data_IF_244364854514
#
_entry.id   IF_244364854514
#
_cell.length_a   1.000
_cell.length_b   1.000
_cell.length_c   1.000
_cell.angle_alpha   90.00
_cell.angle_beta   90.00
_cell.angle_gamma   90.00
#
_symmetry.space_group_name_H-M   'P 1'
#
loop_
_entity.id
_entity.type
_entity.pdbx_description
1 polymer ?
#
# COMPACT_ATOMS: atom_id res chain seq x y z
N UNK A 1 29.03 -9.58 -4.29
CA UNK A 1 27.92 -9.81 -5.38
C UNK A 1 26.74 -10.22 -4.96
N UNK A 2 25.62 -9.78 -5.53
CA UNK A 2 24.50 -10.53 -5.32
C UNK A 2 24.41 -11.25 -6.67
N UNK A 3 23.64 -12.59 -6.58
CA UNK A 3 22.98 -13.18 -7.54
C UNK A 3 22.40 -12.60 -9.04
N UNK A 4 22.77 -13.01 -10.32
CA UNK A 4 21.92 -12.17 -11.22
C UNK A 4 20.93 -13.19 -11.46
N UNK A 5 20.44 -13.95 -10.82
CA UNK A 5 19.34 -14.88 -10.48
C UNK A 5 18.40 -13.80 -9.60
N UNK A 6 18.74 -12.74 -9.32
CA UNK A 6 17.84 -11.99 -8.09
C UNK A 6 16.36 -11.53 -8.90
N UNK A 7 15.26 -11.87 -7.75
CA UNK A 7 14.35 -11.88 -8.75
C UNK A 7 12.93 -10.71 -7.70
N UNK A 8 13.23 -10.59 -6.52
CA UNK A 8 12.53 -9.86 -5.54
C UNK A 8 13.77 -9.32 -4.35
N UNK A 9 12.91 -7.68 -4.26
CA UNK A 9 13.79 -7.34 -3.22
C UNK A 9 13.39 -6.48 -2.44
N UNK A 10 13.63 -6.63 -0.85
CA UNK A 10 12.58 -6.19 0.02
C UNK A 10 13.91 -4.89 0.92
N UNK A 11 13.57 -3.98 1.15
CA UNK A 11 13.92 -2.84 1.85
C UNK A 11 13.28 -2.55 3.10
N UNK A 12 13.56 -3.17 4.33
CA UNK A 12 13.70 -2.92 6.07
C UNK A 12 14.55 -2.51 6.32
N UNK A 13 13.76 -1.60 7.11
CA UNK A 13 14.14 -0.81 8.75
C UNK A 13 14.51 -1.52 9.47
N UNK A 14 16.05 -1.94 9.62
CA UNK A 14 16.29 -3.35 11.19
C UNK A 14 16.57 -2.49 11.98
N UNK A 15 16.28 -2.89 13.46
CA UNK A 15 16.80 -2.27 14.44
C UNK A 15 17.58 -4.02 14.62
N UNK A 16 18.78 -3.62 15.02
CA UNK A 16 19.55 -5.25 15.23
C UNK A 16 19.44 -5.83 16.08
N UNK A 17 19.21 -7.02 15.69
CA UNK A 17 18.57 -8.28 16.18
C UNK A 17 19.90 -9.47 15.52
N UNK A 18 20.59 -10.05 15.74
CA UNK A 18 21.80 -11.12 15.76
C UNK A 18 21.57 -11.67 15.01
N UNK A 19 20.09 -12.50 15.03
CA UNK A 19 19.85 -13.96 15.45
C UNK A 19 19.22 -15.08 14.36
N UNK A 20 19.22 -13.92 12.84
CA UNK A 20 18.46 -14.93 11.61
C UNK A 20 18.96 -15.25 10.49
N UNK A 21 19.54 -16.45 10.52
CA UNK A 21 20.27 -16.88 9.36
C UNK A 21 19.06 -17.48 8.42
N UNK A 22 18.68 -16.81 7.27
CA UNK A 22 17.59 -17.56 5.85
C UNK A 22 18.31 -18.43 5.11
N UNK A 23 17.76 -19.65 4.66
CA UNK A 23 18.21 -20.21 3.12
C UNK A 23 17.84 -19.74 2.10
N UNK A 24 18.24 -20.64 1.44
CA UNK A 24 18.17 -19.98 -0.40
C UNK A 24 16.42 -19.29 -0.36
N UNK A 25 16.61 -18.27 -0.85
CA UNK A 25 15.64 -17.29 -1.54
C UNK A 25 16.04 -16.51 -3.02
N UNK A 26 15.14 -16.52 -3.25
CA UNK A 26 14.99 -15.46 -4.92
C UNK A 26 14.93 -13.72 -4.12
N UNK A 27 14.53 -13.87 -2.69
CA UNK A 27 14.39 -12.62 -2.24
C UNK A 27 15.18 -12.22 -2.06
N UNK A 28 16.39 -10.77 -1.98
CA UNK A 28 16.92 -10.20 -1.16
C UNK A 28 16.54 -9.29 -0.38
N UNK A 29 16.25 -9.36 1.19
CA UNK A 29 16.36 -8.22 2.06
C UNK A 29 17.32 -6.93 1.88
N UNK A 30 17.26 -5.84 1.32
CA UNK A 30 18.25 -5.07 2.35
C UNK A 30 17.52 -4.37 2.90
N UNK A 31 19.11 -3.73 3.84
CA UNK A 31 18.44 -3.47 5.19
C UNK A 31 19.00 -2.11 5.25
N UNK A 32 18.00 -1.11 4.78
CA UNK A 32 18.22 0.10 5.15
C UNK A 32 18.86 0.84 6.71
N UNK A 33 20.05 1.28 6.65
CA UNK A 33 20.72 1.68 7.94
C UNK A 33 19.79 2.69 8.44
N UNK A 34 19.87 2.30 9.67
CA UNK A 34 19.04 3.65 10.91
C UNK A 34 19.91 5.02 10.54
N UNK A 35 21.54 4.88 10.68
CA UNK A 35 22.07 6.34 10.02
C UNK A 35 22.69 6.61 8.81
N UNK A 36 22.30 7.70 8.84
CA UNK A 36 22.27 8.67 7.53
C UNK A 36 24.28 8.53 7.75
N UNK A 37 24.54 8.10 6.01
CA UNK A 37 25.58 8.29 5.56
C UNK A 37 26.76 6.95 5.73
N UNK A 38 26.37 5.86 5.34
CA UNK A 38 26.55 4.78 5.94
C UNK A 38 26.00 3.46 4.92
N UNK A 39 25.31 4.11 3.52
CA UNK A 39 24.63 3.21 3.06
C UNK A 39 25.73 1.85 2.08
N UNK A 40 26.39 0.44 2.00
CA UNK A 40 26.29 0.14 1.12
C UNK A 40 25.69 0.20 0.08
N UNK A 41 24.58 0.69 -0.21
CA UNK A 41 23.61 0.71 -1.12
C UNK A 41 24.07 1.95 -1.83
N UNK A 42 25.05 2.88 -1.52
CA UNK A 42 25.17 3.82 -2.43
C UNK A 42 26.40 3.96 -3.18
N UNK A 43 26.96 2.71 -3.27
CA UNK A 43 27.95 2.45 -4.32
C UNK A 43 27.34 1.39 -5.34
N UNK A 44 27.43 2.53 -6.37
CA UNK A 44 26.52 2.23 -7.71
C UNK A 44 27.42 0.99 -8.48
N UNK A 45 28.61 0.43 -8.19
CA UNK A 45 29.54 -0.29 -8.93
C UNK A 45 29.67 -1.89 -8.16
N UNK A 46 28.86 -1.78 -7.02
CA UNK A 46 28.78 -3.16 -6.37
C UNK A 46 27.58 -4.61 -6.32
N UNK A 47 26.38 -3.63 -6.98
CA UNK A 47 25.63 -4.54 -6.96
C UNK A 47 24.45 -4.30 -8.27
N UNK A 48 25.01 -5.32 -9.51
CA UNK A 48 23.74 -5.04 -10.71
C UNK A 48 22.44 -6.35 -10.78
N UNK A 49 21.36 -5.58 -10.44
CA UNK A 49 20.02 -6.58 -10.88
C UNK A 49 19.46 -6.17 -11.44
N UNK A 50 19.53 -6.44 -12.74
CA UNK A 50 18.96 -5.94 -14.14
C UNK A 50 17.67 -7.45 -14.17
N UNK A 51 17.17 -8.17 -13.63
CA UNK A 51 16.11 -9.16 -13.50
C UNK A 51 15.07 -8.75 -12.72
N UNK A 52 15.23 -8.01 -11.54
CA UNK A 52 14.83 -7.39 -10.34
C UNK A 52 13.02 -7.23 -10.94
N UNK A 53 12.19 -8.35 -10.87
CA UNK A 53 10.99 -8.33 -11.07
C UNK A 53 10.38 -7.41 -9.94
N UNK A 54 10.56 -7.40 -8.45
CA UNK A 54 9.40 -6.75 -8.06
C UNK A 54 10.50 -6.07 -6.44
N UNK A 55 9.98 -5.10 -6.29
CA UNK A 55 10.81 -4.45 -5.21
C UNK A 55 9.90 -3.89 -4.25
N UNK A 56 9.75 -4.09 -2.73
CA UNK A 56 9.14 -3.93 -1.42
C UNK A 56 9.85 -3.20 -0.77
N UNK A 57 9.21 -1.72 -0.50
CA UNK A 57 10.08 -0.79 0.73
C UNK A 57 9.05 -0.61 1.74
N UNK A 58 9.76 -1.03 2.93
CA UNK A 58 8.87 -0.69 4.23
C UNK A 58 9.51 0.85 4.47
N UNK A 59 8.24 2.29 4.56
CA UNK A 59 8.29 3.33 5.13
C UNK A 59 8.09 3.31 6.63
N UNK A 60 8.97 2.89 7.32
CA UNK A 60 8.99 2.90 9.26
C UNK A 60 9.83 3.89 9.51
N UNK A 61 10.49 4.59 8.95
CA UNK A 61 11.25 5.80 9.31
C UNK A 61 10.72 7.11 9.20
N UNK A 62 11.46 7.76 9.97
CA UNK A 62 11.20 9.71 10.16
C UNK A 62 12.20 10.00 8.96
N UNK A 63 13.33 9.49 8.43
CA UNK A 63 14.49 9.86 8.15
C UNK A 63 14.12 9.82 6.57
N UNK A 64 14.48 10.67 5.76
CA UNK A 64 14.72 10.69 4.55
C UNK A 64 15.57 9.62 3.74
N UNK A 65 15.05 8.62 2.96
CA UNK A 65 15.63 7.88 2.05
C UNK A 65 15.74 7.91 0.90
N UNK A 66 17.09 7.63 0.34
CA UNK A 66 17.09 7.75 -1.35
C UNK A 66 17.27 6.18 -1.76
N UNK A 67 16.14 5.77 -2.87
CA UNK A 67 16.50 4.93 -3.87
C UNK A 67 17.65 4.39 -3.97
N UNK A 68 18.41 3.76 -4.22
CA UNK A 68 19.99 3.08 -4.96
C UNK A 68 19.53 2.79 -6.06
N UNK A 69 20.60 3.69 -6.75
CA UNK A 69 20.67 3.98 -8.54
C UNK A 69 20.89 3.06 -8.96
N UNK A 70 21.20 1.67 -8.93
CA UNK A 70 20.96 0.39 -9.45
C UNK A 70 19.88 -0.02 -9.73
N UNK A 71 19.03 0.16 -8.89
CA UNK A 71 17.56 -0.73 -9.16
C UNK A 71 16.97 -0.24 -10.82
N UNK A 72 16.56 -1.28 -11.32
CA UNK A 72 16.14 -0.83 -12.96
C UNK A 72 15.05 0.14 -12.85
N UNK A 73 14.96 0.78 -13.61
CA UNK A 73 14.48 1.88 -14.12
C UNK A 73 13.01 1.01 -14.68
N UNK A 74 12.90 0.06 -15.08
CA UNK A 74 11.74 -1.13 -15.98
C UNK A 74 11.57 -2.25 -14.93
N UNK A 75 11.03 -1.89 -13.56
CA UNK A 75 10.64 -2.72 -12.74
C UNK A 75 9.34 -2.65 -12.93
N UNK A 76 8.98 -4.30 -12.93
CA UNK A 76 7.49 -4.54 -13.11
C UNK A 76 6.23 -4.32 -11.96
N UNK A 77 7.22 -4.52 -10.65
CA UNK A 77 6.24 -4.57 -9.40
C UNK A 77 6.71 -3.79 -8.55
N UNK A 78 6.07 -2.85 -7.87
CA UNK A 78 6.76 -1.63 -6.69
C UNK A 78 5.66 -1.95 -5.71
N UNK A 79 5.67 -2.44 -4.24
CA UNK A 79 4.91 -2.43 -3.06
C UNK A 79 5.70 -1.70 -2.25
N UNK A 80 4.83 -0.55 -1.93
CA UNK A 80 5.32 0.18 -0.71
C UNK A 80 4.20 -0.14 0.64
N UNK A 81 5.09 -0.16 1.79
CA UNK A 81 4.32 -0.52 2.84
C UNK A 81 5.13 0.64 4.07
N UNK A 82 3.73 1.54 3.92
CA UNK A 82 3.61 2.83 4.62
C UNK A 82 3.66 2.89 6.05
N UNK A 83 4.17 2.94 7.36
CA UNK A 83 3.88 2.95 8.69
C UNK A 83 3.83 4.42 9.21
N UNK A 84 3.00 4.45 10.41
CA UNK A 84 2.85 6.11 11.48
C UNK A 84 4.37 6.53 11.24
N UNK A 85 3.96 8.01 10.89
CA UNK A 85 5.12 8.98 10.27
C UNK A 85 6.40 8.62 9.84
N UNK A 86 5.98 7.56 8.71
CA UNK A 86 7.12 6.92 7.27
C UNK A 86 7.28 7.81 6.50
N UNK A 87 8.09 8.70 6.26
CA UNK A 87 8.57 9.22 5.46
C UNK A 87 8.62 8.46 3.92
N UNK A 88 8.13 8.81 3.22
CA UNK A 88 8.51 8.18 1.72
C UNK A 88 9.55 7.74 0.98
N UNK A 89 10.31 7.07 0.79
CA UNK A 89 11.96 7.54 -0.04
C UNK A 89 11.56 8.20 -1.09
N UNK A 90 12.74 8.82 -1.18
CA UNK A 90 12.91 9.30 -3.01
C UNK A 90 12.88 8.43 -4.08
N UNK A 91 11.92 7.99 -4.62
CA UNK A 91 12.06 6.83 -5.19
C UNK A 91 12.80 7.03 -6.96
N UNK A 92 13.47 8.55 -6.78
CA UNK A 92 14.23 8.49 -8.16
C UNK A 92 13.64 9.03 -9.15
N UNK A 93 13.89 9.53 -10.40
CA UNK A 93 13.83 10.01 -11.06
C UNK A 93 13.68 8.80 -12.35
N UNK A 94 13.58 7.44 -12.13
CA UNK A 94 13.21 6.84 -13.68
C UNK A 94 12.65 5.59 -13.40
N UNK A 95 12.30 5.38 -12.20
CA UNK A 95 11.65 3.73 -11.54
C UNK A 95 10.50 4.33 -12.46
N UNK A 96 9.79 3.50 -13.29
CA UNK A 96 8.43 3.10 -14.04
C UNK A 96 7.85 1.61 -13.76
N UNK A 97 7.08 1.65 -12.66
CA UNK A 97 6.03 0.62 -12.58
C UNK A 97 5.29 0.14 -13.17
N UNK A 98 4.99 -1.11 -13.61
CA UNK A 98 3.74 -1.18 -14.44
C UNK A 98 2.53 -1.65 -13.24
N UNK A 99 3.12 -2.38 -12.21
CA UNK A 99 2.40 -2.33 -10.97
C UNK A 99 2.64 -1.66 -9.64
N UNK A 100 1.64 -1.45 -9.53
CA UNK A 100 2.26 -0.34 -7.49
C UNK A 100 0.86 -1.02 -6.75
N UNK A 101 1.47 -1.62 -5.51
CA UNK A 101 0.66 -2.11 -4.53
C UNK A 101 1.11 -0.99 -3.28
N UNK A 102 0.11 -0.24 -2.17
CA UNK A 102 0.29 0.68 -1.49
C UNK A 102 -0.41 -0.05 0.01
N UNK A 103 0.40 -0.92 1.04
CA UNK A 103 -0.07 -1.15 2.04
C UNK A 103 0.08 -0.07 3.27
N UNK A 104 -1.22 0.84 3.22
CA UNK A 104 -1.63 1.97 4.54
C UNK A 104 -1.62 1.42 6.11
N UNK A 105 -1.09 1.00 6.38
CA UNK A 105 -0.97 0.73 7.61
C UNK A 105 -0.36 1.60 9.17
N UNK A 106 -1.57 2.90 9.03
CA UNK A 106 -0.86 3.50 10.51
C UNK A 106 -1.38 3.16 11.65
N UNK A 107 -0.86 3.49 12.90
CA UNK A 107 -1.05 2.82 14.05
C UNK A 107 -2.38 3.19 14.67
N UNK A 108 -2.89 2.47 16.04
CA UNK A 108 -4.33 2.31 16.13
C UNK A 108 -5.21 3.79 16.29
N UNK A 109 -5.04 4.72 16.17
CA UNK A 109 -5.52 6.11 16.74
C UNK A 109 -5.97 6.50 15.55
N UNK A 110 -4.89 6.04 14.10
CA UNK A 110 -5.21 7.14 12.78
C UNK A 110 -6.58 7.26 12.49
N UNK A 111 -7.15 8.42 12.11
CA UNK A 111 -8.60 7.85 11.27
C UNK A 111 -7.72 7.59 10.01
N UNK A 112 -9.15 6.96 9.46
CA UNK A 112 -9.23 6.89 8.07
C UNK A 112 -8.54 8.08 7.15
N UNK A 113 -8.84 9.23 6.98
CA UNK A 113 -8.53 10.03 6.66
C UNK A 113 -7.17 10.47 6.22
N UNK A 114 -6.25 9.55 7.68
CA UNK A 114 -4.96 9.78 7.67
C UNK A 114 -4.34 8.91 6.88
N UNK A 115 -5.21 7.80 6.70
CA UNK A 115 -4.17 6.64 5.79
C UNK A 115 -4.32 6.66 4.19
N UNK A 116 -5.94 7.49 4.10
CA UNK A 116 -6.23 7.55 2.81
C UNK A 116 -4.76 9.31 2.07
N UNK A 117 -4.30 9.74 2.86
CA UNK A 117 -3.74 10.21 2.38
C UNK A 117 -2.49 10.14 2.78
N UNK A 118 -1.64 9.26 3.28
CA UNK A 118 -0.48 8.37 3.06
C UNK A 118 -0.88 7.48 1.76
N UNK A 119 -1.54 6.71 1.64
CA UNK A 119 -1.76 6.26 0.16
C UNK A 119 -1.93 7.38 -1.20
N UNK A 120 -2.22 8.90 -0.76
CA UNK A 120 -1.93 9.70 -2.10
C UNK A 120 -0.62 10.25 -2.32
N UNK A 121 0.16 10.63 -0.66
CA UNK A 121 1.65 10.87 -0.67
C UNK A 121 2.47 9.71 -1.43
N UNK A 122 2.04 8.45 -1.48
CA UNK A 122 2.59 7.29 -2.05
C UNK A 122 2.39 7.44 -3.34
N UNK A 123 1.19 7.76 -3.82
CA UNK A 123 0.98 7.72 -5.51
C UNK A 123 1.83 9.37 -6.13
N UNK A 124 1.69 10.26 -5.01
CA UNK A 124 2.38 11.25 -5.76
C UNK A 124 3.66 11.75 -5.45
N UNK A 125 4.49 10.43 -4.80
CA UNK A 125 5.76 10.51 -5.08
C UNK A 125 6.47 9.66 -6.27
N UNK A 126 5.59 9.03 -6.81
CA UNK A 126 6.05 8.02 -8.17
C UNK A 126 6.77 8.87 -9.12
N UNK A 127 7.45 8.84 -9.55
CA UNK A 127 8.04 9.67 -10.71
C UNK A 127 7.56 9.57 -12.25
N UNK A 128 6.82 8.06 -12.08
CA UNK A 128 5.92 8.04 -13.90
C UNK A 128 4.83 7.34 -13.33
N UNK A 129 3.71 8.13 -12.20
CA UNK A 129 2.75 7.74 -12.41
C UNK A 129 1.14 7.19 -13.43
N UNK A 130 2.01 7.30 -14.93
CA UNK A 130 1.39 7.16 -15.80
C UNK A 130 1.67 6.18 -16.13
N UNK A 131 2.48 5.33 -15.95
CA UNK A 131 3.34 4.40 -16.23
C UNK A 131 2.27 3.01 -15.61
N UNK A 132 1.66 3.26 -14.62
CA UNK A 132 1.14 2.42 -14.25
C UNK A 132 0.26 1.81 -14.71
N UNK A 133 -0.31 -0.16 -14.65
CA UNK A 133 -1.39 -0.43 -15.39
C UNK A 133 -2.65 -0.97 -14.26
N UNK A 134 -1.87 -1.19 -13.28
CA UNK A 134 -2.40 -1.76 -11.83
C UNK A 134 -2.06 -1.39 -10.74
N UNK A 135 -3.01 -0.52 -9.61
CA UNK A 135 -2.81 0.32 -8.77
C UNK A 135 -3.80 -0.81 -7.43
N UNK A 136 -3.21 -1.67 -6.54
CA UNK A 136 -3.91 -1.97 -5.20
C UNK A 136 -3.39 -1.16 -4.13
N UNK A 137 -4.49 -0.56 -3.02
CA UNK A 137 -4.47 0.40 -2.06
C UNK A 137 -4.91 -1.06 -0.79
N UNK A 138 -3.71 -1.19 0.11
CA UNK A 138 -4.38 -1.65 1.30
C UNK A 138 -4.53 -0.87 2.35
N UNK A 139 -5.70 -0.64 2.84
CA UNK A 139 -6.37 -0.27 4.13
C UNK A 139 -6.24 -0.64 5.46
N UNK A 140 -5.54 -0.96 6.50
CA UNK A 140 -5.59 -2.09 7.32
C UNK A 140 -6.10 -1.37 8.96
N UNK A 141 -7.56 -0.82 8.76
CA UNK A 141 -7.66 -0.62 10.37
C UNK A 141 -7.83 -0.91 11.51
N UNK A 142 -7.07 -0.50 12.55
CA UNK A 142 -7.28 -1.34 14.04
C UNK A 142 -7.88 -0.40 14.67
N UNK A 143 -9.40 -1.22 15.78
CA UNK A 143 -10.01 -0.42 17.05
C UNK A 143 -9.87 -1.35 17.57
N UNK A 144 -9.84 -0.90 18.64
CA UNK A 144 -9.39 -1.54 20.01
C UNK A 144 -10.57 -1.38 21.19
N UNK A 145 -11.64 -0.62 21.06
CA UNK A 145 -12.49 0.38 22.48
C UNK A 145 -13.60 1.04 22.07
N UNK A 146 -14.12 1.38 20.62
CA UNK A 146 -15.23 2.40 20.71
C UNK A 146 -16.23 1.19 19.54
N UNK A 147 -17.02 1.55 19.99
CA UNK A 147 -18.15 0.67 19.03
C UNK A 147 -18.86 1.74 17.90
N UNK A 148 -18.77 1.82 16.59
CA UNK A 148 -19.86 1.15 16.06
C UNK A 148 -20.45 2.71 14.81
N UNK A 149 -20.13 3.83 14.92
CA UNK A 149 -20.05 4.76 13.81
C UNK A 149 -18.76 5.20 13.27
N UNK A 150 -17.76 6.10 14.03
CA UNK A 150 -16.56 6.37 13.72
C UNK A 150 -15.66 5.20 13.27
N UNK A 151 -15.91 4.25 13.35
CA UNK A 151 -14.75 3.09 12.78
C UNK A 151 -15.11 3.15 11.18
N UNK A 152 -16.15 3.14 10.92
CA UNK A 152 -16.09 2.68 9.10
C UNK A 152 -15.62 4.47 8.62
N UNK A 153 -15.11 4.16 7.45
CA UNK A 153 -15.13 5.20 6.23
C UNK A 153 -16.33 5.91 6.24
N UNK A 154 -16.20 7.23 6.06
CA UNK A 154 -17.25 7.98 5.89
C UNK A 154 -17.63 8.05 4.18
N UNK A 155 -18.65 8.56 3.41
CA UNK A 155 -18.12 9.15 2.19
C UNK A 155 -17.74 9.69 1.35
N UNK A 156 -17.54 10.91 2.46
CA UNK A 156 -16.43 11.62 1.51
C UNK A 156 -15.14 11.02 1.61
N UNK A 157 -14.50 9.93 2.80
CA UNK A 157 -13.32 9.29 2.46
C UNK A 157 -13.37 8.77 1.30
N UNK A 158 -14.41 7.67 1.13
CA UNK A 158 -14.42 7.26 -0.40
C UNK A 158 -14.28 7.98 -1.65
N UNK A 159 -15.15 9.05 -1.22
CA UNK A 159 -14.84 10.45 -2.72
C UNK A 159 -13.84 10.84 -2.85
N UNK A 160 -12.92 10.94 -2.16
CA UNK A 160 -11.28 11.56 -2.13
C UNK A 160 -10.46 10.07 -2.24
N UNK A 161 -10.18 9.29 -2.30
CA UNK A 161 -10.25 8.31 -3.25
C UNK A 161 -10.32 7.88 -4.25
N UNK A 162 -11.55 8.42 -4.65
CA UNK A 162 -11.77 8.25 -6.06
C UNK A 162 -11.80 9.24 -7.03
N UNK A 163 -11.26 10.66 -5.96
CA UNK A 163 -10.95 11.79 -7.02
C UNK A 163 -9.23 11.11 -6.84
N UNK A 164 -8.51 11.21 -6.36
CA UNK A 164 -6.72 10.65 -6.17
C UNK A 164 -6.92 9.99 -7.30
N UNK A 165 -7.46 8.79 -7.49
CA UNK A 165 -7.49 7.71 -8.70
C UNK A 165 -7.47 7.91 -10.23
N UNK A 166 -8.66 9.47 -9.82
CA UNK A 166 -9.25 9.58 -11.17
C UNK A 166 -8.43 10.88 -11.80
N UNK A 167 -7.31 11.07 -10.53
CA UNK A 167 -6.81 12.58 -11.53
C UNK A 167 -5.36 11.76 -11.98
N UNK A 168 -4.91 10.50 -11.12
CA UNK A 168 -4.22 9.41 -11.79
C UNK A 168 -4.14 8.95 -13.23
N UNK A 169 -5.99 8.90 -13.50
CA UNK A 169 -6.56 8.53 -14.90
C UNK A 169 -6.53 9.65 -16.11
N UNK A 170 -6.67 11.04 -15.24
CA UNK A 170 -6.90 11.79 -16.14
C UNK A 170 -5.74 12.79 -16.49
N UNK A 171 -4.24 12.04 -16.07
CA UNK A 171 -3.28 13.12 -15.99
C UNK A 171 -3.23 13.37 -17.49
N UNK A 172 -2.60 14.58 -18.32
CA UNK A 172 -2.62 15.31 -19.10
C UNK A 172 -1.06 14.22 -19.90
N UNK A 173 -0.12 13.10 -19.35
CA UNK A 173 0.31 12.52 -19.54
C UNK A 173 -0.13 11.07 -20.57
N UNK A 174 -1.39 11.12 -20.25
CA UNK A 174 -2.43 9.75 -20.83
C UNK A 174 -1.86 8.31 -19.76
N UNK A 175 -3.15 8.16 -18.75
CA UNK A 175 -2.92 7.13 -17.91
C UNK A 175 -2.93 5.70 -18.96
N UNK A 176 -2.48 4.81 -18.06
CA UNK A 176 -2.14 3.29 -18.65
C UNK A 176 -3.17 2.65 -17.77
N UNK A 177 -3.37 3.07 -16.51
CA UNK A 177 -4.52 2.41 -15.45
C UNK A 177 -5.56 1.87 -15.96
N UNK A 178 -5.55 0.14 -15.77
CA UNK A 178 -6.50 -0.74 -16.20
C UNK A 178 -7.31 -0.95 -15.16
N UNK A 179 -6.60 -1.49 -13.83
CA UNK A 179 -6.90 -1.91 -12.86
C UNK A 179 -6.73 -1.48 -11.57
N UNK A 180 -7.67 -1.26 -10.61
CA UNK A 180 -8.11 -0.66 -9.26
C UNK A 180 -7.99 -1.55 -8.19
N UNK A 181 -7.55 -2.16 -7.18
CA UNK A 181 -7.95 -3.11 -5.96
C UNK A 181 -8.05 -2.19 -4.97
N UNK A 182 -8.98 -1.97 -4.20
CA UNK A 182 -9.32 -1.36 -2.71
C UNK A 182 -9.37 -2.06 -1.94
N UNK A 183 -8.55 -2.61 -0.92
CA UNK A 183 -8.93 -3.50 -0.17
C UNK A 183 -8.58 -2.96 1.38
N UNK A 184 -9.82 -2.77 2.38
CA UNK A 184 -10.03 -2.20 3.05
C UNK A 184 -10.34 -3.40 4.33
N UNK A 185 -9.55 -3.39 5.56
CA UNK A 185 -9.55 -4.22 6.41
C UNK A 185 -10.01 -3.44 7.98
N UNK A 186 -10.53 -4.03 8.25
CA UNK A 186 -10.81 -3.48 9.63
C UNK A 186 -11.49 -4.14 10.98
N UNK A 187 -9.98 -4.75 11.64
CA UNK A 187 -9.98 -5.21 12.48
C UNK A 187 -10.64 -4.88 13.90
N UNK A 188 -11.47 -5.55 14.62
CA UNK A 188 -11.96 -5.28 15.82
C UNK A 188 -11.86 -6.20 17.06
N UNK A 189 -11.83 -5.99 18.18
CA UNK A 189 -11.88 -6.93 19.03
C UNK A 189 -13.57 -7.38 19.20
N UNK A 190 -13.47 -8.36 19.45
CA UNK A 190 -14.78 -9.44 19.82
C UNK A 190 -15.12 -8.56 21.05
N UNK A 191 -16.62 -7.96 21.18
CA UNK A 191 -17.40 -7.34 21.98
C UNK A 191 -18.57 -8.76 22.55
N UNK A 192 -17.88 -9.01 23.65
CA UNK A 192 -18.73 -10.33 24.70
C UNK A 192 -20.25 -9.76 24.08
N UNK A 193 -20.99 -10.67 23.83
CA UNK A 193 -22.59 -10.40 23.75
C UNK A 193 -23.21 -9.55 22.81
N UNK A 194 -22.34 -8.80 21.99
CA UNK A 194 -23.19 -7.71 21.08
C UNK A 194 -23.32 -9.04 19.84
N UNK A 195 -24.20 -8.69 18.96
CA UNK A 195 -25.16 -9.63 17.76
C UNK A 195 -24.25 -9.05 16.60
N UNK A 196 -23.90 -9.92 15.63
CA UNK A 196 -22.91 -9.51 14.29
C UNK A 196 -24.07 -8.28 13.53
N UNK A 197 -22.95 -7.64 13.19
CA UNK A 197 -23.51 -6.31 12.47
C UNK A 197 -24.19 -6.14 11.30
N UNK A 198 -25.47 -6.73 11.18
CA UNK A 198 -25.98 -7.11 9.78
C UNK A 198 -26.54 -6.35 9.32
N UNK A 199 -27.37 -4.31 9.99
CA UNK A 199 -27.64 -3.65 9.64
C UNK A 199 -26.64 -2.88 9.04
N UNK A 200 -25.11 -3.04 9.09
CA UNK A 200 -24.37 -2.29 8.61
C UNK A 200 -24.04 -2.39 7.11
N UNK A 201 -24.19 -3.68 6.63
CA UNK A 201 -23.21 -4.02 5.39
C UNK A 201 -24.00 -3.32 4.34
N UNK A 202 -25.85 -3.04 4.30
CA UNK A 202 -26.08 -2.47 3.09
C UNK A 202 -25.66 -1.29 3.08
N UNK A 203 -25.54 -0.36 4.02
CA UNK A 203 -25.33 0.93 4.65
C UNK A 203 -24.15 1.20 4.30
N UNK A 204 -22.57 0.78 4.21
CA UNK A 204 -21.59 0.88 4.30
C UNK A 204 -21.56 -0.11 2.60
N UNK A 205 -22.25 -1.08 2.13
CA UNK A 205 -21.81 -1.40 0.71
C UNK A 205 -22.59 0.03 0.27
N UNK A 206 -23.55 0.74 0.43
CA UNK A 206 -24.09 1.61 -0.17
C UNK A 206 -22.95 3.11 -0.22
N UNK A 207 -22.23 3.34 0.74
CA UNK A 207 -21.85 4.66 0.38
C UNK A 207 -20.20 4.31 -0.13
N UNK A 208 -20.14 2.98 -0.02
CA UNK A 208 -18.80 2.56 -1.10
C UNK A 208 -19.30 2.63 -2.46
N UNK A 209 -20.29 2.06 -3.03
CA UNK A 209 -20.67 2.09 -4.41
C UNK A 209 -21.24 4.17 -4.48
N UNK A 210 -21.98 4.43 -4.00
CA UNK A 210 -21.78 5.95 -4.17
C UNK A 210 -20.47 6.68 -4.08
N UNK A 211 -19.40 6.58 -3.17
CA UNK A 211 -18.28 7.16 -3.01
C UNK A 211 -17.31 7.20 -4.00
N UNK A 212 -17.21 5.57 -4.55
CA UNK A 212 -16.82 5.14 -5.41
C UNK A 212 -17.49 5.35 -6.86
N UNK A 213 -18.55 5.97 -7.19
CA UNK A 213 -18.91 5.85 -8.54
C UNK A 213 -18.90 5.71 -9.95
N UNK A 214 -17.99 7.05 -9.92
CA UNK A 214 -17.38 6.78 -11.19
C UNK A 214 -16.46 5.94 -11.56
N UNK A 215 -15.93 5.45 -11.18
CA UNK A 215 -14.54 4.05 -10.87
C UNK A 215 -15.74 3.04 -11.23
N UNK A 216 -16.39 2.40 -10.48
CA UNK A 216 -17.53 1.13 -10.87
C UNK A 216 -17.78 1.71 -12.14
N UNK A 217 -18.61 2.31 -12.93
CA UNK A 217 -19.35 3.08 -13.84
C UNK A 217 -18.08 2.92 -15.02
N UNK A 218 -16.78 3.31 -15.31
CA UNK A 218 -15.88 2.56 -15.82
C UNK A 218 -15.72 1.55 -15.75
N UNK A 219 -15.81 0.69 -14.88
CA UNK A 219 -15.30 -1.02 -14.49
C UNK A 219 -13.93 -0.69 -14.67
N UNK A 220 -13.43 0.06 -13.76
CA UNK A 220 -12.13 0.03 -13.47
C UNK A 220 -11.93 -0.65 -12.26
N UNK A 221 -12.88 -0.68 -11.12
CA UNK A 221 -12.66 -0.97 -9.46
C UNK A 221 -13.13 -2.22 -9.17
N UNK A 222 -12.25 -3.04 -8.39
CA UNK A 222 -12.72 -4.26 -7.47
C UNK A 222 -12.43 -3.44 -5.88
N UNK A 223 -13.50 -3.95 -5.75
CA UNK A 223 -13.33 -3.16 -4.22
C UNK A 223 -13.69 -4.53 -2.96
N UNK A 224 -12.86 -4.37 -1.77
CA UNK A 224 -13.30 -5.32 -0.76
C UNK A 224 -13.10 -4.72 0.41
N UNK A 225 -14.38 -4.41 1.38
CA UNK A 225 -14.19 -3.99 2.59
C UNK A 225 -14.27 -4.91 3.29
N UNK A 226 -13.75 -5.74 4.54
CA UNK A 226 -14.08 -6.26 5.37
C UNK A 226 -13.67 -5.81 7.07
N UNK A 227 -14.49 -6.73 7.73
CA UNK A 227 -14.41 -6.41 9.21
C UNK A 227 -14.47 -7.71 9.78
N UNK A 228 -13.20 -8.13 10.28
CA UNK A 228 -12.68 -9.34 10.79
C UNK A 228 -12.74 -9.07 12.18
N UNK A 229 -12.57 -10.20 13.21
CA UNK A 229 -11.82 -9.97 14.17
C UNK A 229 -10.28 -11.09 14.07
N UNK A 230 -9.26 -10.91 15.21
CA UNK A 230 -8.36 -11.43 14.72
C UNK A 230 -8.22 -13.07 14.30
N UNK A 231 -9.24 -13.51 15.43
CA UNK A 231 -9.30 -15.13 15.56
C UNK A 231 -10.79 -15.83 15.05
N UNK A 232 -11.36 -14.67 13.96
CA UNK A 232 -12.73 -15.22 13.76
C UNK A 232 -13.13 -14.86 12.00
N UNK A 233 -13.68 -15.66 11.65
CA UNK A 233 -14.70 -15.44 9.86
C UNK A 233 -15.20 -13.62 10.36
N UNK A 234 -14.71 -12.89 9.14
CA UNK A 234 -15.19 -11.76 8.47
C UNK A 234 -16.78 -11.68 8.97
N UNK A 235 -16.93 -10.50 9.94
CA UNK A 235 -18.71 -10.05 10.53
C UNK A 235 -19.47 -9.61 9.83
N UNK A 236 -18.36 -8.92 8.74
CA UNK A 236 -19.14 -8.05 7.35
C UNK A 236 -18.29 -8.09 6.09
N UNK A 237 -18.92 -8.09 4.86
CA UNK A 237 -18.10 -8.15 3.97
C UNK A 237 -18.69 -7.41 3.01
N UNK A 238 -18.19 -5.82 2.15
CA UNK A 238 -18.76 -5.34 1.07
C UNK A 238 -17.97 -5.89 -0.04
N UNK A 239 -18.81 -6.30 -1.47
CA UNK A 239 -17.31 -6.36 -2.45
C UNK A 239 -18.50 -5.80 -3.71
N UNK A 240 -17.18 -4.64 -4.35
CA UNK A 240 -17.68 -4.22 -5.96
C UNK A 240 -16.51 -5.00 -6.64
N UNK A 241 -17.15 -5.70 -8.00
CA UNK A 241 -16.62 -6.08 -8.89
C UNK A 241 -17.00 -5.85 -10.06
N UNK A 242 -15.67 -5.60 -10.90
CA UNK A 242 -15.67 -5.39 -12.33
C UNK A 242 -16.82 -6.06 -12.78
N UNK A 243 -17.57 -5.79 -13.80
CA UNK A 243 -18.44 -6.64 -14.27
C UNK A 243 -17.73 -7.40 -15.84
#
# INVERSE_FOLDING_TARGET
MLPPTLEELRLHEVKFDSSQRNAARRDLELKAPKVPGHSILATPHLIECPNLARLFVICSSTAQAQLPPWIPSSLPELVLSVGRGGIIPDLGTDLQPSSVTIYASCDRRSEYLHRSTCARDCIDSLPYPHAIQTLTIHIKLEHFWDPLEESFPSLSNYEMLSQLVCHLRESEQGSCLQSIVLVIRISTSPIPGKRPYDGHQTRELAKLEKGLARLVEENVLDADLTLESEDSEPYMRCKIRRA
#
